data_IF_991423290793
#
_entry.id   IF_991423290793
#
_cell.length_a   1.000
_cell.length_b   1.000
_cell.length_c   1.000
_cell.angle_alpha   90.00
_cell.angle_beta   90.00
_cell.angle_gamma   90.00
#
_symmetry.space_group_name_H-M   'P 1'
#
loop_
_entity.id
_entity.type
_entity.pdbx_description
1 polymer ?
#
# COMPACT_ATOMS: atom_id res chain seq x y z
N UNK A 1 -0.60 -0.19 -8.42
CA UNK A 1 0.21 -0.79 -7.87
C UNK A 1 1.57 -0.56 -8.72
N UNK A 2 2.99 -0.80 -8.07
CA UNK A 2 4.25 -0.66 -8.39
C UNK A 2 5.00 -2.00 -8.92
N UNK A 3 5.57 -2.27 -9.81
CA UNK A 3 6.72 -3.58 -10.04
C UNK A 3 8.09 -2.97 -9.51
N UNK A 4 8.55 -3.94 -8.44
CA UNK A 4 10.19 -3.64 -8.16
C UNK A 4 11.00 -4.18 -9.06
N UNK A 5 12.38 -3.35 -8.63
CA UNK A 5 13.24 -3.60 -9.47
C UNK A 5 13.50 -5.23 -9.42
N UNK A 6 13.98 -5.65 -10.46
CA UNK A 6 14.49 -7.27 -10.53
C UNK A 6 15.43 -7.63 -9.36
N UNK A 7 16.18 -6.71 -9.52
CA UNK A 7 17.87 -6.69 -8.68
C UNK A 7 17.27 -6.16 -6.70
N UNK A 8 16.06 -5.72 -6.64
CA UNK A 8 15.98 -5.81 -5.30
C UNK A 8 15.94 -6.59 -4.38
N UNK A 9 17.23 -6.56 -3.34
CA UNK A 9 16.99 -6.72 -1.93
C UNK A 9 16.00 -8.45 -1.17
N UNK A 10 15.09 -7.47 -1.40
CA UNK A 10 13.54 -7.87 -1.33
C UNK A 10 12.98 -8.28 -2.24
N UNK A 11 12.36 -9.48 -2.62
CA UNK A 11 11.30 -10.05 -3.78
C UNK A 11 11.10 -9.20 -4.85
N UNK A 12 12.36 -8.95 -5.74
CA UNK A 12 12.50 -8.40 -6.50
C UNK A 12 11.47 -8.97 -8.14
N UNK A 13 10.72 -7.85 -8.84
CA UNK A 13 9.51 -8.43 -9.95
C UNK A 13 8.74 -8.67 -9.23
N UNK A 14 8.46 -8.60 -7.54
CA UNK A 14 6.54 -8.44 -7.04
C UNK A 14 6.22 -7.26 -7.53
N UNK A 15 4.94 -7.32 -7.52
CA UNK A 15 3.96 -5.97 -7.49
C UNK A 15 3.64 -5.27 -5.71
N UNK A 16 4.01 -4.30 -5.29
CA UNK A 16 3.56 -4.17 -4.54
C UNK A 16 2.89 -2.41 -4.78
N UNK A 17 2.24 -2.23 -3.26
CA UNK A 17 1.90 -0.80 -3.60
C UNK A 17 3.21 0.29 -3.04
N UNK A 18 3.06 1.31 -3.21
CA UNK A 18 3.82 2.32 -2.85
C UNK A 18 4.37 2.89 -1.77
N UNK A 19 5.81 2.47 -1.44
CA UNK A 19 6.22 2.70 0.40
C UNK A 19 7.37 2.31 0.58
N UNK A 20 7.93 2.73 1.75
CA UNK A 20 9.28 2.89 1.79
C UNK A 20 9.29 3.03 3.66
N UNK A 21 10.45 3.45 3.84
CA UNK A 21 10.88 3.47 5.27
C UNK A 21 10.49 5.08 5.77
N UNK A 22 10.57 5.31 6.91
CA UNK A 22 9.93 6.64 7.72
C UNK A 22 10.99 7.18 8.13
N UNK A 23 11.44 8.04 7.64
CA UNK A 23 12.40 8.88 7.73
C UNK A 23 12.67 10.14 8.71
N UNK A 24 13.43 10.27 9.58
CA UNK A 24 13.51 11.22 10.60
C UNK A 24 13.11 12.84 9.94
N UNK A 25 12.84 13.26 8.66
CA UNK A 25 12.35 14.05 7.74
C UNK A 25 11.34 14.11 7.55
N UNK A 26 10.20 13.11 8.25
CA UNK A 26 9.34 12.65 7.83
C UNK A 26 8.20 13.28 9.23
N UNK A 27 9.31 13.90 10.19
CA UNK A 27 8.72 14.30 11.42
C UNK A 27 8.61 15.68 11.84
N UNK A 28 8.00 15.69 13.10
CA UNK A 28 8.18 17.22 13.55
C UNK A 28 7.37 18.27 13.30
N UNK A 29 7.63 19.65 13.61
CA UNK A 29 6.60 20.37 13.64
C UNK A 29 6.98 21.24 12.16
N UNK A 30 7.59 20.65 11.14
CA UNK A 30 8.10 21.51 10.05
C UNK A 30 7.13 20.29 9.23
N UNK A 31 7.26 19.06 9.39
CA UNK A 31 6.38 18.53 8.65
C UNK A 31 4.75 18.53 8.94
N UNK A 32 4.64 18.93 10.03
CA UNK A 32 3.27 18.92 10.54
C UNK A 32 2.66 20.09 9.91
N UNK A 33 3.67 21.46 9.48
CA UNK A 33 2.85 22.43 9.16
C UNK A 33 2.72 22.67 7.77
N UNK A 34 3.27 21.43 6.68
CA UNK A 34 2.29 21.47 5.60
C UNK A 34 1.72 20.68 5.05
N UNK A 35 0.89 19.49 6.68
CA UNK A 35 -0.16 18.73 6.22
C UNK A 35 -1.73 19.28 6.85
N UNK A 36 -2.58 18.87 6.31
CA UNK A 36 -3.77 19.46 6.17
C UNK A 36 -4.62 18.13 6.80
N UNK A 37 -5.26 18.45 8.16
CA UNK A 37 -6.55 17.42 8.71
C UNK A 37 -6.62 16.59 9.18
N UNK A 38 -4.72 16.44 9.49
CA UNK A 38 -5.00 15.83 10.94
C UNK A 38 -3.29 16.36 11.18
N UNK A 39 -3.23 16.55 12.57
CA UNK A 39 -1.99 16.65 13.46
C UNK A 39 -1.28 15.18 14.23
N UNK A 40 0.09 15.60 14.40
CA UNK A 40 0.77 14.44 14.99
C UNK A 40 0.17 13.64 16.57
N UNK A 41 -0.71 14.52 17.39
CA UNK A 41 -1.26 13.60 18.07
C UNK A 41 -2.48 13.22 17.76
N UNK A 42 -3.42 13.22 16.86
CA UNK A 42 -4.56 12.14 16.30
C UNK A 42 -3.91 11.28 15.12
N UNK A 43 -2.78 11.49 14.44
CA UNK A 43 -1.70 10.34 13.75
C UNK A 43 -1.47 9.57 15.12
N UNK A 44 -0.83 9.96 16.10
CA UNK A 44 0.01 9.04 17.04
C UNK A 44 -0.96 8.45 17.78
N UNK A 45 -2.58 8.81 18.29
CA UNK A 45 -3.68 8.08 18.75
C UNK A 45 -4.08 7.03 17.94
N UNK A 46 -4.16 7.52 16.36
CA UNK A 46 -4.75 6.14 15.34
C UNK A 46 -4.12 5.30 15.42
N UNK A 47 -2.23 5.33 15.75
CA UNK A 47 -1.57 4.32 15.52
C UNK A 47 -1.29 3.69 16.64
N UNK A 48 -1.23 4.13 17.75
CA UNK A 48 -1.30 3.41 19.16
C UNK A 48 0.25 3.49 19.06
N UNK A 49 0.81 5.13 19.41
CA UNK A 49 2.45 5.44 19.18
C UNK A 49 2.03 6.41 20.40
N UNK A 50 3.36 6.63 21.36
CA UNK A 50 3.66 7.94 22.24
C UNK A 50 3.39 9.59 21.26
N UNK A 51 4.35 9.44 20.18
CA UNK A 51 4.54 10.86 19.57
C UNK A 51 4.53 10.30 18.40
N UNK A 52 4.82 11.00 17.26
CA UNK A 52 5.92 11.11 16.01
C UNK A 52 4.68 10.07 14.72
N UNK A 53 3.63 10.06 15.29
CA UNK A 53 2.33 9.36 14.18
C UNK A 53 2.43 9.69 12.96
N UNK A 54 2.24 10.66 13.19
CA UNK A 54 2.17 11.80 11.74
C UNK A 54 2.99 11.66 10.65
N UNK A 55 4.35 11.23 10.92
CA UNK A 55 5.45 10.94 10.01
C UNK A 55 5.44 9.66 9.00
N UNK A 56 4.09 8.76 9.66
CA UNK A 56 4.26 7.75 9.03
C UNK A 56 2.91 8.17 7.81
N UNK A 57 2.22 9.06 7.89
CA UNK A 57 1.30 9.64 6.51
C UNK A 57 2.23 10.50 5.98
N UNK A 58 3.20 11.19 6.20
CA UNK A 58 4.34 11.79 5.67
C UNK A 58 4.63 11.26 4.61
N UNK A 59 5.31 9.52 5.51
CA UNK A 59 6.34 8.50 4.12
C UNK A 59 5.52 7.91 3.20
N UNK A 60 4.42 7.83 3.58
CA UNK A 60 2.96 7.10 2.66
C UNK A 60 3.07 8.16 1.66
N UNK A 61 2.91 8.93 1.31
CA UNK A 61 2.73 10.50 0.79
C UNK A 61 3.97 10.81 0.26
N UNK A 62 5.13 11.51 0.45
CA UNK A 62 6.63 10.96 0.32
C UNK A 62 6.56 9.96 -0.90
N UNK A 63 6.61 8.43 -0.60
CA UNK A 63 7.33 7.28 -1.23
C UNK A 63 6.01 6.96 -2.37
N UNK A 64 4.72 7.86 -2.16
CA UNK A 64 3.44 7.80 -3.45
C UNK A 64 3.77 8.52 -4.20
N UNK A 65 4.59 9.69 -4.22
CA UNK A 65 5.21 10.55 -4.73
C UNK A 65 6.65 10.07 -5.57
N UNK A 66 7.07 9.67 -4.94
CA UNK A 66 8.56 9.27 -5.48
C UNK A 66 8.59 8.11 -6.23
N UNK A 67 7.86 7.03 -5.81
CA UNK A 67 7.65 5.58 -7.00
C UNK A 67 6.35 5.51 -7.79
N UNK A 68 5.39 6.24 -7.80
CA UNK A 68 3.99 6.59 -8.45
C UNK A 68 3.85 8.02 -9.04
N UNK A 69 4.79 8.81 -8.67
CA UNK A 69 4.37 10.35 -8.99
C UNK A 69 3.24 10.91 -8.77
N UNK A 70 2.36 10.44 -8.00
CA UNK A 70 0.93 10.65 -7.38
C UNK A 70 1.59 11.64 -6.18
N UNK A 71 0.93 13.18 -6.66
CA UNK A 71 0.94 14.01 -5.47
C UNK A 71 -0.48 14.46 -4.60
N UNK A 72 -0.88 13.74 -3.04
CA UNK A 72 -1.93 14.10 -2.63
C UNK A 72 -1.34 15.14 -1.74
N UNK A 73 -1.76 16.12 -2.75
CA UNK A 73 -1.60 17.81 -1.84
C UNK A 73 -2.72 18.91 -2.59
N UNK A 74 -3.23 20.22 -1.95
CA UNK A 74 -3.43 20.77 -2.69
C UNK A 74 -2.76 22.04 -2.42
N UNK A 75 -3.05 23.38 -3.64
CA UNK A 75 -2.18 24.63 -2.83
C UNK A 75 -3.70 25.25 -2.56
N UNK A 76 -3.18 26.96 -1.87
CA UNK A 76 -4.46 27.77 -1.65
C UNK A 76 -5.44 27.75 -2.82
N UNK A 77 -4.91 27.68 -3.69
CA UNK A 77 -5.38 27.84 -5.28
C UNK A 77 -6.22 27.31 -5.69
N UNK A 78 -5.79 25.96 -5.50
CA UNK A 78 -6.59 25.50 -5.98
C UNK A 78 -5.80 23.70 -5.80
N UNK A 79 -5.76 22.71 -6.87
CA UNK A 79 -4.89 21.29 -6.88
C UNK A 79 -3.41 21.44 -6.68
N UNK A 80 -3.20 20.51 -6.21
CA UNK A 80 -1.36 20.75 -6.03
C UNK A 80 -0.84 20.75 -7.95
N UNK A 81 -1.46 20.04 -8.66
CA UNK A 81 -1.35 19.65 -9.99
C UNK A 81 -2.57 20.40 -10.77
N UNK A 82 -2.37 21.13 -12.04
CA UNK A 82 -2.79 21.28 -12.96
C UNK A 82 -2.75 20.18 -14.01
N UNK A 83 -3.90 19.55 -14.63
CA UNK A 83 -4.15 18.37 -15.36
C UNK A 83 -4.09 18.97 -16.69
N UNK A 84 -3.00 18.54 -17.28
CA UNK A 84 -2.39 19.32 -18.63
C UNK A 84 -1.64 20.78 -19.03
N UNK A 85 -1.34 20.98 -18.01
CA UNK A 85 -0.12 21.80 -17.86
C UNK A 85 1.49 21.28 -18.19
N UNK A 86 2.05 21.21 -19.22
CA UNK A 86 3.06 20.57 -19.26
C UNK A 86 4.22 21.00 -18.58
N UNK A 87 4.52 22.72 -18.31
CA UNK A 87 5.29 23.12 -17.67
C UNK A 87 5.35 22.51 -16.13
N UNK A 88 4.11 22.61 -15.61
CA UNK A 88 4.44 22.51 -14.73
C UNK A 88 4.21 20.76 -14.17
N UNK A 89 4.01 20.23 -15.15
CA UNK A 89 4.07 18.32 -15.33
C UNK A 89 5.92 18.15 -15.13
N UNK A 90 6.23 18.72 -16.07
CA UNK A 90 7.86 18.87 -16.33
C UNK A 90 8.44 19.34 -15.02
N UNK A 91 8.21 20.21 -14.04
CA UNK A 91 8.35 20.63 -13.12
C UNK A 91 8.80 19.84 -11.92
N UNK A 92 7.38 19.28 -12.29
CA UNK A 92 7.37 17.94 -10.56
C UNK A 92 8.23 16.70 -11.66
N UNK A 93 7.96 16.54 -12.52
CA UNK A 93 8.92 15.29 -12.72
C UNK A 93 10.33 15.60 -12.27
N UNK A 94 11.04 16.94 -12.58
CA UNK A 94 12.31 17.23 -12.22
C UNK A 94 12.28 17.14 -10.62
N UNK A 95 11.69 17.64 -9.92
CA UNK A 95 11.61 17.63 -8.26
C UNK A 95 11.71 16.51 -7.82
N UNK A 96 11.10 15.44 -8.35
CA UNK A 96 10.38 14.11 -7.87
C UNK A 96 12.30 13.03 -8.11
N UNK A 97 12.65 14.12 -9.54
CA UNK A 97 13.84 13.18 -9.60
C UNK A 97 15.11 13.81 -8.99
N UNK A 98 15.07 14.68 -8.27
CA UNK A 98 16.14 15.28 -7.11
C UNK A 98 15.85 14.76 -6.15
N UNK A 99 14.21 14.45 -5.33
CA UNK A 99 13.80 13.75 -4.38
C UNK A 99 14.61 12.47 -4.30
N UNK A 100 14.13 11.51 -5.36
CA UNK A 100 14.93 9.96 -5.60
C UNK A 100 16.18 10.06 -5.40
N UNK A 101 17.17 10.88 -5.91
CA UNK A 101 18.40 11.38 -6.07
C UNK A 101 19.14 11.38 -4.50
N UNK A 102 17.87 11.47 -3.51
CA UNK A 102 18.24 11.97 -2.01
C UNK A 102 19.15 13.62 -2.38
N UNK A 103 18.78 14.64 -3.60
CA UNK A 103 19.59 15.71 -3.78
C UNK A 103 18.28 16.99 -2.89
N UNK A 104 17.40 16.65 -2.92
CA UNK A 104 16.07 17.66 -2.30
C UNK A 104 15.30 16.83 -1.07
N UNK A 105 15.24 17.42 -0.25
CA UNK A 105 13.60 17.07 0.76
C UNK A 105 12.69 16.98 0.07
N UNK A 106 11.55 15.99 0.09
CA UNK A 106 10.15 15.95 -0.23
C UNK A 106 9.18 17.36 0.58
N UNK A 107 10.14 17.28 2.09
CA UNK A 107 9.40 18.48 2.40
C UNK A 107 10.17 19.86 2.32
N UNK A 108 11.02 20.62 1.59
CA UNK A 108 11.28 21.09 1.22
C UNK A 108 10.16 21.91 -0.45
N UNK A 109 10.17 20.81 -1.23
CA UNK A 109 8.93 20.71 -2.45
C UNK A 109 8.17 20.94 -1.85
N UNK A 110 7.18 20.41 -0.84
CA UNK A 110 5.92 20.90 -0.54
C UNK A 110 6.16 22.39 -0.01
N UNK A 111 6.97 22.59 0.68
CA UNK A 111 7.00 24.66 1.10
C UNK A 111 7.51 25.60 -0.23
N UNK A 112 8.24 25.02 -0.77
CA UNK A 112 8.60 26.00 -2.00
C UNK A 112 7.70 26.10 -2.67
N UNK A 113 7.01 24.86 -3.12
CA UNK A 113 5.68 24.99 -4.04
C UNK A 113 3.87 24.86 -3.50
N UNK A 114 4.39 25.94 -2.31
CA UNK A 114 3.16 26.01 -1.29
C UNK A 114 2.33 24.93 -0.82
N UNK A 115 2.34 23.73 -1.25
CA UNK A 115 2.00 22.68 -1.07
C UNK A 115 0.95 22.56 0.42
N UNK A 116 -0.19 22.04 0.94
CA UNK A 116 -0.92 21.23 1.71
C UNK A 116 -0.95 19.84 1.65
N UNK A 117 -0.31 18.77 1.92
CA UNK A 117 -0.67 17.90 1.84
C UNK A 117 -1.59 16.99 2.76
N UNK A 118 -2.51 16.60 1.82
CA UNK A 118 -4.03 15.88 2.31
C UNK A 118 -4.09 14.71 3.46
N UNK A 119 -3.26 14.67 4.38
CA UNK A 119 -3.36 13.70 5.07
C UNK A 119 -4.58 13.49 5.75
N UNK A 120 -5.21 14.54 5.94
CA UNK A 120 -6.72 14.00 6.53
C UNK A 120 -7.45 12.94 5.42
N UNK A 121 -7.18 12.94 4.29
CA UNK A 121 -8.13 12.32 3.49
C UNK A 121 -7.16 10.81 3.37
N UNK A 122 -5.98 10.71 3.49
CA UNK A 122 -5.43 9.11 3.95
C UNK A 122 -6.36 8.56 4.78
N UNK A 123 -6.38 7.47 5.21
CA UNK A 123 -7.07 6.32 6.03
C UNK A 123 -6.15 4.94 6.43
N UNK A 124 -5.86 5.05 7.70
CA UNK A 124 -5.21 3.72 8.29
C UNK A 124 -5.89 2.42 8.04
N UNK A 125 -5.77 1.66 7.17
CA UNK A 125 -5.94 0.98 6.88
C UNK A 125 -6.20 -1.11 7.55
N UNK A 126 -4.22 -0.70 6.91
CA UNK A 126 -3.78 -2.21 8.28
C UNK A 126 -2.93 -2.18 8.62
N UNK A 127 -2.35 -3.28 9.16
CA UNK A 127 -0.93 -3.36 10.04
C UNK A 127 -0.42 -4.42 9.86
N UNK A 128 0.53 -4.49 9.48
CA UNK A 128 1.54 -5.85 9.26
C UNK A 128 2.70 -6.01 9.87
N UNK A 129 2.97 -6.87 10.92
CA UNK A 129 4.71 -7.11 11.41
C UNK A 129 4.58 -8.64 10.56
N UNK A 130 5.90 -8.22 10.29
CA UNK A 130 6.99 -9.83 9.69
C UNK A 130 7.05 -10.61 10.82
N UNK A 131 6.76 -11.83 10.53
CA UNK A 131 7.28 -13.05 11.55
C UNK A 131 7.99 -13.18 12.48
N UNK A 132 8.05 -13.40 13.85
CA UNK A 132 9.47 -13.99 14.11
C UNK A 132 10.21 -14.80 14.07
N UNK A 133 11.48 -14.97 13.81
CA UNK A 133 12.37 -15.45 13.13
C UNK A 133 12.90 -15.44 11.99
N UNK A 134 12.27 -14.40 11.03
CA UNK A 134 12.30 -13.80 9.70
C UNK A 134 13.64 -13.02 9.67
N UNK A 135 14.74 -12.96 8.73
CA UNK A 135 16.09 -12.79 9.00
C UNK A 135 16.40 -11.17 8.73
N UNK A 136 15.00 -10.22 8.38
CA UNK A 136 14.38 -9.09 8.76
C UNK A 136 12.80 -8.62 8.44
N UNK A 137 12.86 -8.38 9.49
CA UNK A 137 11.55 -8.11 10.02
C UNK A 137 11.00 -6.41 9.47
N UNK A 138 9.93 -6.41 8.87
CA UNK A 138 9.23 -5.23 8.09
C UNK A 138 7.56 -4.84 9.51
N UNK A 139 7.71 -4.01 10.06
CA UNK A 139 6.75 -2.97 10.85
C UNK A 139 5.74 -2.15 9.86
N UNK A 140 4.75 -2.94 9.14
CA UNK A 140 4.48 -2.16 7.90
C UNK A 140 2.80 -1.25 8.33
N UNK A 141 2.46 -0.28 7.65
CA UNK A 141 1.44 0.80 8.30
C UNK A 141 0.83 0.70 6.59
N UNK A 142 -0.25 0.20 6.41
CA UNK A 142 -0.88 0.51 5.18
C UNK A 142 -1.98 1.50 5.33
N UNK A 143 -2.07 2.11 4.10
CA UNK A 143 -2.58 3.24 4.32
C UNK A 143 -3.85 3.39 2.86
N UNK A 144 -5.02 3.92 2.69
CA UNK A 144 -6.00 4.04 1.63
C UNK A 144 -6.47 5.38 1.25
N UNK A 145 -6.25 6.23 -0.02
CA UNK A 145 -6.85 7.37 -0.51
C UNK A 145 -7.37 7.16 -1.63
N UNK A 146 -7.94 8.39 -1.61
CA UNK A 146 -8.50 8.34 -3.61
C UNK A 146 -7.20 9.01 -4.36
N UNK A 147 -7.16 8.51 -5.57
CA UNK A 147 -6.07 9.12 -6.12
C UNK A 147 -6.30 10.03 -6.88
N UNK A 148 -5.50 11.31 -7.14
CA UNK A 148 -5.90 12.92 -6.92
C UNK A 148 -6.30 12.64 -8.86
N UNK A 149 -7.51 13.33 -8.92
CA UNK A 149 -8.43 13.57 -10.49
C UNK A 149 -6.95 14.34 -11.01
N UNK A 150 -6.78 13.66 -12.85
CA UNK A 150 -6.04 14.41 -13.43
C UNK A 150 -4.74 13.75 -13.57
N UNK A 151 -4.37 13.36 -12.48
CA UNK A 151 -3.33 13.03 -12.38
C UNK A 151 -2.31 11.68 -12.71
N UNK A 152 -1.67 11.40 -13.55
CA UNK A 152 -1.16 9.87 -14.43
C UNK A 152 0.20 9.16 -13.48
N UNK A 153 -0.34 8.03 -13.10
CA UNK A 153 0.65 7.47 -12.28
C UNK A 153 1.96 7.07 -12.94
N UNK A 154 3.24 7.34 -12.81
CA UNK A 154 4.53 6.79 -13.88
C UNK A 154 5.51 6.10 -12.50
N UNK A 155 6.02 5.27 -12.95
CA UNK A 155 6.85 4.40 -12.28
C UNK A 155 8.27 5.22 -12.51
N UNK A 156 9.47 5.46 -11.25
CA UNK A 156 10.91 5.93 -11.16
C UNK A 156 12.04 5.07 -12.10
N UNK A 157 11.51 4.29 -12.47
CA UNK A 157 12.61 3.57 -13.24
C UNK A 157 14.01 3.12 -12.44
N UNK A 158 14.15 3.49 -11.39
CA UNK A 158 14.97 2.81 -10.53
C UNK A 158 14.38 2.23 -9.88
N UNK A 159 14.02 2.54 -8.77
CA UNK A 159 13.14 1.17 -7.30
C UNK A 159 12.12 0.22 -7.94
N UNK A 160 11.42 0.90 -9.02
CA UNK A 160 10.63 0.34 -9.61
C UNK A 160 10.42 0.70 -11.34
N UNK A 161 9.96 -0.18 -11.83
CA UNK A 161 10.10 -0.91 -13.20
C UNK A 161 8.64 -0.89 -14.08
N UNK A 162 7.59 -0.70 -13.59
CA UNK A 162 6.70 -0.44 -14.28
C UNK A 162 5.37 -0.41 -12.99
N UNK A 163 4.21 0.57 -13.41
CA UNK A 163 3.17 0.69 -12.95
C UNK A 163 1.93 0.45 -13.31
N UNK A 164 0.55 0.02 -12.68
CA UNK A 164 -0.51 -0.61 -13.04
C UNK A 164 -1.58 0.17 -12.45
N UNK A 165 -2.91 0.54 -12.99
CA UNK A 165 -3.99 0.65 -12.76
C UNK A 165 -5.01 -0.43 -12.36
N UNK A 166 -4.75 -1.44 -11.58
CA UNK A 166 -5.58 -2.56 -11.52
C UNK A 166 -7.11 -2.91 -10.30
N UNK A 167 -7.74 -3.15 -10.73
CA UNK A 167 -8.39 -3.73 -9.55
C UNK A 167 -8.17 -4.54 -8.91
N UNK A 168 -8.83 -4.86 -7.56
CA UNK A 168 -8.03 -6.06 -6.45
C UNK A 168 -8.64 -7.53 -7.20
N UNK A 169 -9.97 -7.91 -7.59
CA UNK A 169 -9.84 -8.88 -8.11
C UNK A 169 -9.03 -8.91 -9.28
N UNK A 170 -8.90 -7.91 -10.34
CA UNK A 170 -7.96 -8.66 -11.42
C UNK A 170 -6.55 -8.62 -11.06
N UNK A 171 -6.13 -8.17 -9.97
CA UNK A 171 -4.41 -8.73 -9.66
C UNK A 171 -4.56 -10.03 -8.92
N UNK A 172 -5.41 -10.27 -8.09
CA UNK A 172 -5.62 -11.42 -7.16
C UNK A 172 -5.76 -12.76 -8.11
N UNK A 173 -6.24 -12.44 -9.52
CA UNK A 173 -6.63 -13.40 -10.37
C UNK A 173 -5.44 -13.74 -11.53
N UNK A 174 -4.87 -12.79 -11.84
CA UNK A 174 -3.03 -12.48 -12.55
C UNK A 174 -2.22 -13.34 -11.62
N UNK A 175 -2.77 -13.00 -10.21
CA UNK A 175 -2.01 -13.76 -9.22
C UNK A 175 -1.57 -15.06 -9.61
N UNK A 176 -3.15 -15.49 -9.10
CA UNK A 176 -3.30 -17.49 -9.36
C UNK A 176 -2.69 -17.64 -10.70
N UNK A 177 -2.99 -17.10 -11.99
CA UNK A 177 -2.32 -17.66 -12.76
C UNK A 177 -1.04 -17.27 -12.98
N UNK A 178 -0.37 -16.54 -12.56
CA UNK A 178 1.03 -16.44 -12.47
C UNK A 178 1.76 -15.44 -12.84
N UNK A 179 0.86 -14.37 -12.99
CA UNK A 179 1.24 -12.96 -14.85
C UNK A 179 1.27 -12.32 -13.32
N UNK A 180 0.95 -12.16 -12.47
CA UNK A 180 1.29 -11.34 -11.27
C UNK A 180 1.90 -11.41 -9.92
N UNK A 181 3.09 -11.42 -10.00
CA UNK A 181 4.14 -11.92 -8.70
C UNK A 181 3.84 -10.79 -7.35
N UNK A 182 3.30 -11.28 -6.45
CA UNK A 182 2.43 -10.66 -5.10
C UNK A 182 3.08 -11.18 -4.04
N UNK A 183 3.10 -10.46 -3.07
CA UNK A 183 3.25 -10.77 -1.87
C UNK A 183 2.36 -11.42 -0.74
N UNK A 184 2.40 -12.22 0.22
CA UNK A 184 1.65 -12.64 0.76
C UNK A 184 0.45 -11.49 1.77
N UNK A 185 1.52 -10.17 2.13
CA UNK A 185 0.74 -9.08 3.26
C UNK A 185 -0.36 -8.45 2.08
N UNK A 186 0.11 -8.08 0.70
CA UNK A 186 -0.16 -7.43 -0.10
C UNK A 186 -1.47 -8.23 -1.04
N UNK A 187 -1.53 -9.58 -0.81
CA UNK A 187 -2.69 -10.62 -1.30
C UNK A 187 -3.85 -10.26 0.23
N UNK A 188 -3.52 -10.54 1.04
CA UNK A 188 -4.58 -10.55 1.91
C UNK A 188 -5.02 -9.13 2.43
N UNK A 189 -4.42 -7.78 1.81
CA UNK A 189 -4.72 -6.30 1.76
C UNK A 189 -6.02 -6.99 0.34
N UNK A 190 -5.40 -6.74 -0.92
CA UNK A 190 -5.75 -6.77 -1.93
C UNK A 190 -7.26 -7.65 -1.88
N UNK A 191 -7.80 -8.91 -0.90
CA UNK A 191 -8.51 -9.74 -0.15
C UNK A 191 -9.17 -9.04 0.32
N UNK A 192 -9.36 -7.84 0.93
CA UNK A 192 -9.73 -7.24 2.11
C UNK A 192 -10.54 -6.23 1.22
N UNK A 193 -9.68 -5.13 0.41
CA UNK A 193 -10.24 -4.35 -0.27
C UNK A 193 -11.39 -5.05 -1.49
N UNK A 194 -11.45 -6.33 -2.13
CA UNK A 194 -12.24 -6.79 -2.91
C UNK A 194 -13.03 -7.12 -2.32
N UNK A 195 -13.62 -6.93 -1.11
CA UNK A 195 -14.87 -6.84 -0.68
C UNK A 195 -16.28 -6.09 -0.65
N UNK A 196 -15.47 -4.51 -1.41
CA UNK A 196 -15.82 -3.39 -1.20
C UNK A 196 -16.36 -3.35 -2.92
N UNK A 197 -17.79 -2.84 -3.28
CA UNK A 197 -18.44 -2.76 -4.69
C UNK A 197 -17.84 -1.39 -5.58
N UNK A 198 -16.83 -0.15 -4.68
CA UNK A 198 -16.77 0.98 -5.06
C UNK A 198 -15.61 1.25 -4.15
N UNK A 199 -14.63 2.39 -4.88
CA UNK A 199 -13.48 2.89 -4.03
C UNK A 199 -14.07 4.14 -2.71
N UNK A 200 -14.97 4.55 -2.97
CA UNK A 200 -16.02 5.53 -2.06
C UNK A 200 -16.37 4.70 -1.14
N UNK A 201 -17.11 3.38 -1.12
CA UNK A 201 -17.39 2.33 -0.24
C UNK A 201 -16.26 1.85 0.89
N UNK A 202 -14.85 1.70 0.01
CA UNK A 202 -13.96 1.33 0.64
C UNK A 202 -13.20 2.51 1.61
N UNK A 203 -13.29 3.65 0.75
CA UNK A 203 -12.89 5.13 2.03
C UNK A 203 -13.22 5.28 3.32
N UNK A 204 -14.48 5.26 2.77
CA UNK A 204 -15.75 5.93 4.15
C UNK A 204 -15.77 4.53 4.88
N UNK A 205 -15.68 3.11 4.88
CA UNK A 205 -15.33 2.08 5.76
C UNK A 205 -13.68 2.14 6.60
N UNK A 206 -12.73 2.76 5.30
CA UNK A 206 -11.37 3.15 6.38
C UNK A 206 -11.06 3.85 7.13
N UNK A 207 -11.88 4.71 7.23
CA UNK A 207 -12.15 6.03 7.84
C UNK A 207 -12.86 5.29 9.22
N UNK A 208 -13.88 4.96 9.12
CA UNK A 208 -14.57 4.51 10.46
C UNK A 208 -14.14 3.13 11.09
N UNK A 209 -13.01 2.64 10.76
CA UNK A 209 -12.05 1.66 11.05
C UNK A 209 -11.11 2.57 11.75
N UNK A 210 -10.64 3.46 10.85
CA UNK A 210 -9.00 3.51 11.60
C UNK A 210 -8.71 3.64 13.03
N UNK A 211 -9.43 3.81 13.77
CA UNK A 211 -8.96 3.72 15.30
C UNK A 211 -9.39 2.37 15.83
N UNK A 212 -9.67 1.51 14.78
CA UNK A 212 -9.09 0.06 15.33
C UNK A 212 -8.99 -0.86 14.65
N UNK A 213 -7.75 -0.64 13.99
CA UNK A 213 -6.86 -1.65 12.77
C UNK A 213 -6.13 -2.49 13.90
N UNK A 214 -6.49 -3.56 13.52
CA UNK A 214 -5.34 -4.51 14.46
C UNK A 214 -4.19 -5.15 13.85
N UNK A 215 -3.17 -5.38 14.77
CA UNK A 215 -1.77 -5.41 14.15
C UNK A 215 -1.90 -6.77 13.80
N UNK A 216 -1.34 -7.08 12.52
CA UNK A 216 -1.54 -8.46 12.35
C UNK A 216 -0.08 -9.00 12.15
N UNK A 217 0.55 -10.24 12.89
CA UNK A 217 2.02 -10.88 13.42
C UNK A 217 1.32 -12.40 12.95
N UNK A 218 1.69 -12.29 11.51
CA UNK A 218 1.54 -14.03 11.07
C UNK A 218 2.48 -14.87 12.09
N UNK A 219 2.12 -16.19 11.97
CA UNK A 219 3.35 -16.92 12.57
C UNK A 219 3.25 -18.23 11.38
N UNK A 220 4.42 -18.91 11.57
CA UNK A 220 5.08 -19.96 10.45
C UNK A 220 5.17 -21.07 11.76
N UNK A 221 3.94 -21.58 11.21
CA UNK A 221 3.24 -23.23 11.92
C UNK A 221 4.61 -24.49 11.30
N UNK A 222 5.31 -24.98 11.50
CA UNK A 222 5.40 -26.25 11.20
C UNK A 222 5.06 -28.10 11.59
N UNK A 223 4.54 -28.57 11.12
CA UNK A 223 3.66 -29.69 11.58
C UNK A 223 4.21 -30.67 10.57
N UNK A 224 3.82 -31.79 10.65
CA UNK A 224 4.00 -33.23 9.72
C UNK A 224 3.22 -33.31 8.11
N UNK A 225 2.73 -32.05 8.16
CA UNK A 225 2.01 -31.96 6.93
C UNK A 225 2.74 -30.56 6.16
N UNK A 226 3.70 -30.23 6.55
CA UNK A 226 4.34 -28.85 5.69
C UNK A 226 4.64 -27.56 7.06
N UNK A 227 4.70 -26.28 5.84
CA UNK A 227 4.27 -25.46 6.19
C UNK A 227 3.33 -24.33 6.12
N UNK A 228 3.06 -23.99 7.01
CA UNK A 228 2.02 -22.88 6.79
C UNK A 228 2.06 -21.69 7.82
N UNK A 229 1.38 -20.91 6.76
CA UNK A 229 1.15 -19.20 8.01
C UNK A 229 -0.39 -19.39 8.04
N UNK A 230 0.10 -19.09 9.82
CA UNK A 230 -1.43 -18.82 10.79
C UNK A 230 -1.60 -17.27 10.84
N UNK A 231 -2.51 -16.73 10.85
CA UNK A 231 -3.31 -15.29 11.39
C UNK A 231 -3.56 -15.27 12.87
N UNK A 232 -3.85 -13.82 13.33
CA UNK A 232 -4.34 -13.80 14.56
C UNK A 232 -5.84 -14.48 14.29
N UNK A 233 -6.53 -15.37 15.33
CA UNK A 233 -7.79 -16.36 15.33
C UNK A 233 -7.78 -17.63 14.77
N UNK A 234 -6.73 -17.84 13.56
CA UNK A 234 -6.58 -18.66 13.23
C UNK A 234 -6.39 -20.35 13.94
N UNK A 235 -6.80 -21.60 13.73
CA UNK A 235 -6.66 -22.54 14.58
C UNK A 235 -4.98 -22.68 14.86
N UNK A 236 -4.16 -23.35 15.60
CA UNK A 236 -3.15 -23.49 15.90
C UNK A 236 -2.19 -22.31 15.55
N UNK A 237 -2.72 -20.78 16.00
CA UNK A 237 -2.26 -19.40 15.99
C UNK A 237 -0.92 -19.28 17.42
N UNK A 238 -2.03 -19.55 18.31
CA UNK A 238 -1.67 -19.30 19.89
C UNK A 238 -0.54 -20.92 20.43
N UNK A 239 -0.73 -22.18 19.51
CA UNK A 239 -0.12 -22.89 19.91
C UNK A 239 1.12 -23.00 19.22
N UNK A 240 1.67 -21.58 18.42
CA UNK A 240 3.21 -21.80 17.79
C UNK A 240 4.11 -21.00 18.52
N UNK A 241 5.40 -21.77 19.19
CA UNK A 241 5.79 -20.89 20.19
C UNK A 241 6.80 -19.94 19.14
N UNK A 242 6.97 -18.42 19.77
CA UNK A 242 7.64 -17.40 19.56
C UNK A 242 8.86 -17.61 19.35
N UNK A 243 9.78 -18.64 20.28
CA UNK A 243 10.85 -18.29 20.62
C UNK A 243 11.74 -19.46 19.99
N UNK A 244 11.41 -19.78 18.75
CA UNK A 244 12.25 -20.76 18.11
C UNK A 244 12.05 -20.17 16.21
N UNK A 245 13.23 -19.84 16.15
CA UNK A 245 14.11 -19.24 14.63
C UNK A 245 13.64 -20.20 13.56
N UNK A 246 12.19 -19.98 12.93
CA UNK A 246 11.91 -20.88 11.64
C UNK A 246 12.79 -20.92 10.98
N UNK A 247 13.45 -22.04 10.75
CA UNK A 247 14.49 -22.98 10.29
C UNK A 247 14.88 -21.93 8.81
N UNK A 248 15.44 -21.31 8.76
CA UNK A 248 15.59 -20.34 7.65
C UNK A 248 15.43 -21.00 6.16
N UNK A 249 14.93 -21.10 5.43
CA UNK A 249 15.07 -21.53 4.08
C UNK A 249 16.52 -20.84 3.65
N UNK A 250 17.26 -21.29 2.83
CA UNK A 250 18.31 -21.06 2.14
C UNK A 250 17.96 -19.49 1.87
N UNK A 251 16.99 -19.15 0.99
CA UNK A 251 16.47 -17.91 0.37
C UNK A 251 15.61 -17.79 1.38
N UNK A 252 15.46 -16.26 2.15
CA UNK A 252 14.44 -15.76 2.37
C UNK A 252 13.20 -15.45 1.47
N UNK A 253 13.96 -14.68 0.10
CA UNK A 253 12.67 -14.59 -0.77
C UNK A 253 12.07 -15.62 -1.67
N UNK A 254 12.80 -17.00 -1.70
CA UNK A 254 11.88 -18.15 -1.92
C UNK A 254 10.87 -18.75 -1.17
N UNK A 255 11.16 -18.45 0.31
CA UNK A 255 10.15 -19.25 1.22
C UNK A 255 9.17 -18.27 1.02
N UNK A 256 9.33 -16.60 0.96
CA UNK A 256 8.28 -15.59 0.80
C UNK A 256 7.41 -15.89 -0.50
N UNK A 257 8.15 -15.99 -1.41
CA UNK A 257 7.52 -16.84 -2.66
C UNK A 257 6.05 -18.19 -2.61
N UNK A 258 7.21 -19.05 -1.88
CA UNK A 258 6.59 -20.43 -1.69
C UNK A 258 4.95 -20.20 -0.92
N UNK A 259 5.36 -19.29 0.26
CA UNK A 259 4.41 -19.02 1.00
C UNK A 259 3.16 -18.60 0.13
N UNK A 260 3.46 -17.53 -0.43
CA UNK A 260 2.33 -16.32 -1.47
C UNK A 260 1.84 -17.50 -2.49
N UNK A 261 2.64 -18.29 -2.89
CA UNK A 261 2.10 -19.26 -3.75
C UNK A 261 1.30 -19.89 -2.91
N UNK A 262 1.37 -20.85 -2.20
CA UNK A 262 0.40 -21.48 -1.29
C UNK A 262 -0.97 -21.01 -0.82
N UNK A 263 -0.89 -19.24 -0.38
CA UNK A 263 -2.22 -18.97 -0.38
C UNK A 263 -2.78 -19.02 -1.49
N UNK A 264 -2.55 -19.36 -2.39
CA UNK A 264 -3.82 -19.20 -3.92
C UNK A 264 -4.68 -20.55 -3.57
N UNK A 265 -3.82 -21.53 -3.12
CA UNK A 265 -4.59 -22.93 -3.05
C UNK A 265 -5.61 -23.25 -2.11
N UNK A 266 -5.50 -22.59 -1.04
CA UNK A 266 -6.38 -22.13 0.02
C UNK A 266 -7.84 -21.79 -0.37
N UNK A 267 -8.05 -20.68 -1.18
CA UNK A 267 -9.52 -20.58 -1.42
C UNK A 267 -10.41 -21.44 -2.18
N UNK A 268 -10.24 -22.79 -1.89
CA UNK A 268 -11.21 -23.85 -2.22
C UNK A 268 -11.42 -25.17 -1.12
N UNK A 269 -10.68 -25.04 0.27
CA UNK A 269 -11.23 -25.84 0.99
C UNK A 269 -11.33 -25.05 2.24
N UNK A 270 -12.56 -25.04 3.17
CA UNK A 270 -13.24 -24.70 4.58
C UNK A 270 -13.44 -23.33 4.43
N UNK A 271 -14.82 -23.00 4.36
CA UNK A 271 -14.82 -21.80 4.88
C UNK A 271 -15.35 -21.96 6.50
N UNK A 272 -14.24 -21.63 6.77
CA UNK A 272 -13.16 -21.76 8.40
C UNK A 272 -12.96 -19.79 8.64
N UNK A 273 -14.05 -19.12 8.69
CA UNK A 273 -13.34 -18.14 9.43
C UNK A 273 -12.22 -17.42 9.30
N UNK A 274 -11.32 -17.01 8.32
CA UNK A 274 -10.18 -16.09 8.27
C UNK A 274 -11.23 -14.83 7.89
N UNK A 275 -10.79 -14.24 9.63
CA UNK A 275 -11.36 -13.06 9.62
C UNK A 275 -10.13 -11.84 8.75
N UNK A 276 -10.21 -11.22 7.54
CA UNK A 276 -9.87 -10.03 6.99
C UNK A 276 -9.61 -8.97 8.17
N UNK A 277 -9.29 -8.25 8.17
CA UNK A 277 -8.83 -7.01 9.04
C UNK A 277 -10.44 -6.46 8.97
N UNK A 278 -11.09 -6.13 10.34
CA UNK A 278 -12.30 -6.09 11.07
C UNK A 278 -12.81 -4.41 10.54
N UNK A 279 -12.73 -4.61 8.73
CA UNK A 279 -13.41 -3.36 8.22
C UNK A 279 -15.27 -3.89 8.36
N UNK A 280 -15.94 -3.39 9.02
CA UNK A 280 -17.06 -3.35 8.78
C UNK A 280 -17.79 -3.75 8.17
N UNK A 281 -18.99 -4.60 7.85
CA UNK A 281 -19.36 -5.49 6.35
C UNK A 281 -19.94 -4.13 5.79
N UNK A 282 -20.56 -3.60 4.45
CA UNK A 282 -20.99 -2.73 3.91
C UNK A 282 -22.22 -3.06 3.85
N UNK A 283 -23.19 -1.72 4.58
CA UNK A 283 -24.66 -1.95 4.24
C UNK A 283 -25.29 -2.68 3.48
N UNK A 284 -26.13 -3.49 3.11
CA UNK A 284 -26.91 -4.22 2.32
C UNK A 284 -28.05 -3.44 1.62
N UNK A 285 -27.25 -2.40 0.60
CA UNK A 285 -28.66 -2.72 -0.64
C UNK A 285 -28.06 -1.07 -1.40
N UNK A 286 -27.83 -1.51 -2.59
CA UNK A 286 -28.09 -0.73 -3.62
C UNK A 286 -27.48 -1.79 -5.06
N UNK A 287 -28.29 -2.02 -6.69
CA UNK A 287 -28.16 -2.66 -7.07
C UNK A 287 -27.06 -2.10 -8.00
N UNK A 288 -26.59 -2.85 -8.94
CA UNK A 288 -25.57 -2.33 -9.52
C UNK A 288 -25.81 -1.22 -10.76
N UNK A 289 -25.00 -0.15 -11.02
CA UNK A 289 -25.14 0.99 -11.65
C UNK A 289 -24.13 0.11 -12.96
N UNK A 290 -24.50 0.25 -14.23
CA UNK A 290 -24.03 -0.49 -15.21
C UNK A 290 -22.56 0.54 -15.82
N UNK A 291 -21.60 -0.06 -16.15
CA UNK A 291 -20.11 0.53 -16.39
C UNK A 291 -20.49 1.03 -17.56
N UNK A 292 -20.30 2.13 -18.08
CA UNK A 292 -20.28 2.75 -19.66
C UNK A 292 -19.63 1.89 -20.39
N UNK A 293 -19.27 1.79 -21.41
CA UNK A 293 -18.89 0.15 -22.56
C UNK A 293 -16.98 1.20 -23.10
N UNK A 294 -15.93 0.26 -22.79
CA UNK A 294 -14.98 0.68 -23.05
C UNK A 294 -15.15 1.05 -24.63
N UNK A 295 -14.43 2.52 -25.04
CA UNK A 295 -13.92 2.89 -25.99
C UNK A 295 -13.02 1.96 -26.49
N UNK A 296 -13.06 1.20 -28.13
CA UNK A 296 -12.36 0.52 -28.83
C UNK A 296 -11.40 1.87 -29.32
N UNK A 297 -10.43 1.11 -29.93
CA UNK A 297 -9.13 2.10 -30.20
C UNK A 297 -9.39 2.07 -31.62
N UNK A 298 -9.38 3.48 -32.01
CA UNK A 298 -9.55 3.83 -33.72
C UNK A 298 -7.95 3.36 -33.84
N UNK A 299 -8.46 2.53 -35.12
CA UNK A 299 -7.40 2.03 -35.89
C UNK A 299 -7.11 3.52 -37.08
N UNK A 300 -5.99 4.42 -36.76
CA UNK A 300 -5.56 5.45 -37.35
C UNK A 300 -4.83 4.97 -38.52
N UNK A 301 -5.25 5.25 -39.69
CA UNK A 301 -4.45 4.87 -40.87
C UNK A 301 -3.09 5.36 -41.16
N UNK A 302 -1.82 5.22 -41.26
CA UNK A 302 -0.57 6.04 -41.91
C UNK A 302 -0.96 6.36 -43.40
N UNK A 303 -0.16 7.24 -43.67
CA UNK A 303 0.33 7.25 -45.11
C UNK A 303 2.14 7.13 -44.75
#
# INVERSE_FOLDING_TARGET
MVRRNLQSDFVGGAFVFPGGAVDLADGGAEAESVCRGRSDAEASILLGVDSGGLAYWMAALRETFEEAGLLLAERPAGPALLAGDPEEEARFVAERARVNAGTRRFLDVCRDESLQLLVGEVHYFAHWITPMGAPRRYDTRFFVAAAPPGQQAAHDAGETIAETWISPRRALEGHRKGDFEIIFPTIRNLQAISRFATSRELLEAAEAASSSVPTIEPRVLSDGNGVRIVLPGDEGYDDVRVDRPVGVAPNFNDAVRAISRAANHDDGATAGGVSAPPLSAPPTSAPPVAEPPLAEPSEGAIP
#
